data_IF_928928745015
#
_entry.id   IF_928928745015
#
_cell.length_a   1.000
_cell.length_b   1.000
_cell.length_c   1.000
_cell.angle_alpha   90.00
_cell.angle_beta   90.00
_cell.angle_gamma   90.00
#
_symmetry.space_group_name_H-M   'P 1'
#
loop_
_entity.id
_entity.type
_entity.pdbx_description
1 polymer ?
#
# COMPACT_ATOMS: atom_id res chain seq x y z
N UNK A 1 -4.92 -4.30 -22.07
CA UNK A 1 -3.89 -4.05 -21.24
C UNK A 1 -3.78 -2.86 -20.93
N UNK A 2 -3.46 -2.00 -19.89
CA UNK A 2 -3.33 -0.82 -19.43
C UNK A 2 -2.03 -0.11 -19.23
N UNK A 3 -1.93 0.81 -19.47
CA UNK A 3 -0.12 1.48 -19.24
C UNK A 3 -0.59 2.60 -18.60
N UNK A 4 0.76 2.54 -17.90
CA UNK A 4 0.48 4.15 -16.84
C UNK A 4 2.13 4.51 -16.67
N UNK A 5 1.95 6.03 -16.43
CA UNK A 5 2.74 6.70 -15.76
C UNK A 5 3.33 6.95 -14.28
N UNK A 6 3.89 5.72 -13.64
CA UNK A 6 4.13 5.90 -12.55
C UNK A 6 5.84 6.07 -11.88
N UNK A 7 5.52 7.59 -10.37
CA UNK A 7 6.12 8.90 -10.58
C UNK A 7 7.64 8.28 -10.01
N UNK A 8 7.52 6.85 -9.50
CA UNK A 8 8.36 5.72 -8.83
C UNK A 8 9.06 5.15 -9.44
N UNK A 9 8.41 4.50 -10.83
CA UNK A 9 9.08 3.43 -11.31
C UNK A 9 8.58 3.53 -13.16
N UNK A 10 8.50 4.66 -13.35
CA UNK A 10 8.52 5.09 -14.56
C UNK A 10 7.18 4.40 -15.31
N UNK A 11 7.04 3.68 -16.68
CA UNK A 11 6.37 3.26 -17.34
C UNK A 11 6.06 1.95 -17.08
N UNK A 12 4.45 1.59 -16.81
CA UNK A 12 4.33 0.53 -16.58
C UNK A 12 3.15 -0.10 -17.09
N UNK A 13 2.93 -1.28 -17.58
CA UNK A 13 2.26 -2.08 -18.55
C UNK A 13 1.62 -3.34 -17.57
N UNK A 14 0.20 -3.14 -17.60
CA UNK A 14 -0.13 -4.16 -16.78
C UNK A 14 -1.49 -4.50 -17.68
N UNK A 15 -1.84 -6.00 -17.37
CA UNK A 15 -2.90 -6.67 -18.12
C UNK A 15 -3.80 -6.19 -16.81
N UNK A 16 -5.29 -6.02 -17.73
CA UNK A 16 -6.34 -5.51 -16.68
C UNK A 16 -7.73 -6.45 -16.79
N UNK A 17 -8.11 -7.69 -15.56
CA UNK A 17 -9.16 -8.19 -15.20
C UNK A 17 -9.92 -7.47 -14.05
N UNK A 18 -10.85 -7.77 -14.72
CA UNK A 18 -12.46 -7.11 -13.72
C UNK A 18 -13.43 -8.40 -13.00
N UNK A 19 -13.81 -8.81 -12.02
CA UNK A 19 -14.05 -9.99 -11.63
C UNK A 19 -15.33 -9.05 -10.82
N UNK A 20 -16.43 -9.82 -11.48
CA UNK A 20 -17.75 -9.18 -10.46
C UNK A 20 -18.20 -10.34 -10.06
N UNK A 21 -18.84 -10.84 -8.77
CA UNK A 21 -19.32 -11.59 -7.41
C UNK A 21 -20.50 -11.71 -8.22
N UNK A 22 -21.36 -12.92 -8.73
CA UNK A 22 -22.30 -13.18 -9.61
C UNK A 22 -23.69 -12.82 -8.88
N UNK A 23 -23.71 -13.19 -7.71
CA UNK A 23 -24.45 -12.95 -6.66
C UNK A 23 -24.65 -11.47 -6.14
N UNK A 24 -23.41 -9.98 -6.65
CA UNK A 24 -23.07 -9.41 -6.06
C UNK A 24 -22.84 -7.74 -6.60
N UNK A 25 -23.85 -7.39 -7.63
CA UNK A 25 -23.21 -6.82 -8.67
C UNK A 25 -21.99 -5.19 -8.54
N UNK A 26 -22.11 -5.45 -6.76
CA UNK A 26 -21.34 -4.13 -6.44
C UNK A 26 -20.34 -4.55 -5.71
N UNK A 27 -19.87 -5.70 -6.06
CA UNK A 27 -18.94 -6.21 -5.63
C UNK A 27 -17.84 -6.77 -6.53
N UNK A 28 -16.67 -5.96 -6.97
CA UNK A 28 -16.10 -6.25 -7.73
C UNK A 28 -14.60 -6.25 -7.43
N UNK A 29 -13.68 -6.81 -8.25
CA UNK A 29 -12.02 -7.25 -7.79
C UNK A 29 -11.75 -6.78 -9.12
N UNK A 30 -10.70 -5.82 -9.00
CA UNK A 30 -9.76 -5.11 -10.04
C UNK A 30 -8.49 -5.70 -9.83
N UNK A 31 -8.18 -6.70 -10.44
CA UNK A 31 -6.90 -7.50 -10.77
C UNK A 31 -5.70 -6.82 -12.02
N UNK A 32 -4.52 -6.25 -11.65
CA UNK A 32 -3.79 -6.03 -12.01
C UNK A 32 -2.26 -6.93 -12.33
N UNK A 33 -2.20 -7.68 -13.68
CA UNK A 33 -1.06 -8.18 -13.62
C UNK A 33 0.12 -7.70 -14.21
N UNK A 34 1.36 -7.53 -14.24
CA UNK A 34 2.69 -7.48 -15.05
C UNK A 34 2.30 -7.86 -16.31
N UNK A 35 2.43 -6.97 -17.24
CA UNK A 35 2.30 -7.03 -18.56
C UNK A 35 3.54 -7.95 -19.52
N UNK A 36 4.89 -7.76 -19.21
CA UNK A 36 6.19 -7.97 -18.97
C UNK A 36 7.20 -8.14 -17.89
N UNK A 37 8.23 -8.30 -17.94
CA UNK A 37 9.32 -8.21 -17.27
C UNK A 37 9.61 -7.10 -16.83
N UNK A 38 9.85 -6.32 -17.44
CA UNK A 38 10.05 -4.87 -16.96
C UNK A 38 9.14 -4.53 -15.85
N UNK A 39 7.62 -4.75 -16.42
CA UNK A 39 6.79 -4.37 -15.51
C UNK A 39 6.81 -5.17 -13.99
N UNK A 40 6.77 -6.41 -14.44
CA UNK A 40 7.19 -7.12 -13.16
C UNK A 40 7.81 -6.55 -12.42
N UNK A 41 9.58 -6.46 -12.56
CA UNK A 41 10.70 -5.93 -11.91
C UNK A 41 9.75 -4.30 -11.08
N UNK A 42 9.12 -3.99 -12.08
CA UNK A 42 8.40 -2.29 -11.11
C UNK A 42 7.51 -2.41 -10.47
N UNK A 43 6.36 -3.64 -10.46
CA UNK A 43 5.44 -4.05 -9.72
C UNK A 43 5.98 -4.29 -8.13
N UNK A 44 7.13 -4.99 -7.96
CA UNK A 44 8.03 -5.72 -7.03
C UNK A 44 8.65 -4.61 -6.32
N UNK A 45 8.97 -3.56 -6.97
CA UNK A 45 9.87 -2.52 -6.13
C UNK A 45 9.29 -1.58 -5.56
N UNK A 46 7.43 -1.24 -6.41
CA UNK A 46 6.40 -0.28 -5.80
C UNK A 46 5.94 -1.16 -4.54
N UNK A 47 6.01 -2.37 -4.74
CA UNK A 47 5.46 -3.19 -3.74
C UNK A 47 6.70 -2.95 -2.49
N UNK A 48 7.39 -3.08 -2.55
CA UNK A 48 8.77 -3.06 -1.56
C UNK A 48 8.61 -1.57 -0.80
N UNK A 49 8.46 -0.32 -1.67
CA UNK A 49 8.35 0.70 -0.97
C UNK A 49 6.45 1.03 -0.21
N UNK A 50 5.66 0.27 -0.67
CA UNK A 50 4.70 0.58 0.24
C UNK A 50 4.64 0.10 1.22
N UNK A 51 5.35 -1.29 1.84
CA UNK A 51 5.74 -2.09 2.83
C UNK A 51 6.49 -1.43 3.77
N UNK A 52 7.68 -0.38 3.72
CA UNK A 52 8.72 0.34 4.22
C UNK A 52 7.98 1.46 4.47
N UNK A 53 6.60 2.15 3.89
CA UNK A 53 6.02 3.38 4.37
C UNK A 53 5.18 2.77 5.29
N UNK A 54 4.05 1.50 5.33
CA UNK A 54 3.76 0.81 6.33
C UNK A 54 4.36 0.60 7.78
N UNK A 55 5.68 0.26 7.63
CA UNK A 55 6.31 0.31 8.81
C UNK A 55 6.83 1.16 9.72
N UNK A 56 7.13 2.33 8.63
CA UNK A 56 7.43 3.90 8.84
C UNK A 56 6.23 4.35 10.16
N UNK A 57 5.47 3.42 10.52
CA UNK A 57 4.76 4.44 11.39
C UNK A 57 5.03 3.59 12.94
N UNK A 58 5.54 4.05 13.47
CA UNK A 58 5.73 3.75 14.89
C UNK A 58 4.98 4.68 16.44
N UNK A 59 4.11 3.81 16.82
CA UNK A 59 3.27 4.62 17.82
C UNK A 59 3.41 5.68 18.13
N UNK A 60 2.49 7.02 17.60
CA UNK A 60 2.31 7.99 18.38
C UNK A 60 1.39 8.43 19.33
N UNK A 61 0.73 7.68 20.62
CA UNK A 61 0.22 7.78 21.68
C UNK A 61 1.03 6.88 23.19
N UNK A 62 1.74 7.72 23.80
CA UNK A 62 1.36 8.76 24.44
C UNK A 62 2.83 8.90 25.03
N UNK A 63 2.88 10.40 24.92
CA UNK A 63 4.07 10.91 26.02
C UNK A 63 3.01 11.18 27.20
N UNK A 64 2.78 10.90 28.42
CA UNK A 64 2.61 10.97 29.79
C UNK A 64 3.90 11.05 29.98
N UNK A 65 4.28 12.83 29.68
CA UNK A 65 5.74 13.36 30.70
C UNK A 65 5.54 13.11 32.04
N UNK A 66 6.59 12.67 32.64
CA UNK A 66 7.35 12.08 34.06
C UNK A 66 6.89 13.54 35.17
N UNK A 67 6.52 13.20 36.52
CA UNK A 67 7.08 13.73 37.70
C UNK A 67 6.62 15.24 38.25
N UNK A 68 5.72 14.90 39.48
CA UNK A 68 6.39 15.98 40.58
C UNK A 68 4.60 15.57 41.85
N UNK A 69 5.19 15.35 43.06
CA UNK A 69 5.68 15.10 43.90
C UNK A 69 5.02 14.13 45.33
N UNK A 70 5.50 14.00 46.23
CA UNK A 70 5.27 13.83 47.76
C UNK A 70 4.31 14.97 48.12
N UNK A 71 3.13 14.53 48.79
CA UNK A 71 2.54 15.06 50.15
C UNK A 71 1.62 14.25 50.93
N UNK A 72 1.70 14.41 52.36
CA UNK A 72 1.21 13.52 53.14
C UNK A 72 -0.04 13.50 53.29
N UNK A 73 -0.38 12.41 54.02
CA UNK A 73 -1.40 12.10 55.21
C UNK A 73 -1.60 10.64 55.69
#
# INVERSE_FOLDING_TARGET
>A
MKHFEHPLVGALTVEYQLWLQADSPDHRIEVYSPANSEAQTALERLSALVREKSESKPGQDRNGARSIGEEQA
#
